data_IF_206439193041
#
_entry.id   IF_206439193041
#
_cell.length_a   1.000
_cell.length_b   1.000
_cell.length_c   1.000
_cell.angle_alpha   90.00
_cell.angle_beta   90.00
_cell.angle_gamma   90.00
#
_symmetry.space_group_name_H-M   'P 1'
#
loop_
_entity.id
_entity.type
_entity.pdbx_description
1 polymer ?
#
# COMPACT_ATOMS: atom_id res chain seq x y z
N UNK A 1 4.46 1.00 26.56
CA UNK A 1 2.84 0.73 25.99
C UNK A 1 1.80 2.03 25.56
N UNK A 2 2.70 2.83 26.86
CA UNK A 2 1.62 4.33 26.51
C UNK A 2 1.11 4.54 24.85
N UNK A 3 2.32 4.30 24.24
CA UNK A 3 2.35 4.54 22.55
C UNK A 3 1.71 3.41 21.94
N UNK A 4 1.36 2.81 21.86
CA UNK A 4 0.64 1.64 20.92
C UNK A 4 -0.77 1.58 20.61
N UNK A 5 -1.91 2.67 21.68
CA UNK A 5 -2.96 3.35 20.85
C UNK A 5 -2.87 4.40 20.21
N UNK A 6 -1.83 5.00 20.17
CA UNK A 6 -1.12 6.13 18.97
C UNK A 6 -0.58 5.68 17.77
N UNK A 7 -0.05 4.73 18.26
CA UNK A 7 0.57 3.98 16.70
C UNK A 7 -0.39 3.40 16.07
N UNK A 8 -1.30 2.62 16.82
CA UNK A 8 -2.58 1.92 16.12
C UNK A 8 -3.24 3.53 15.82
N UNK A 9 -3.75 4.13 16.42
CA UNK A 9 -4.34 5.03 15.64
C UNK A 9 -4.09 5.90 14.20
N UNK A 10 -2.58 6.46 13.97
CA UNK A 10 -1.66 6.10 12.98
C UNK A 10 -2.37 5.49 11.64
N UNK A 11 -2.00 3.99 12.32
CA UNK A 11 -1.81 3.45 11.28
C UNK A 11 -3.44 3.15 10.30
N UNK A 12 -4.22 3.35 11.35
CA UNK A 12 -6.05 3.18 10.80
C UNK A 12 -6.05 4.83 10.32
N UNK A 13 -5.45 5.40 10.64
CA UNK A 13 -5.79 6.55 10.11
C UNK A 13 -5.09 6.92 8.47
N UNK A 14 -3.98 5.77 8.32
CA UNK A 14 -3.43 5.90 6.78
C UNK A 14 -4.48 4.86 6.03
N UNK A 15 -5.03 3.99 6.57
CA UNK A 15 -5.83 3.56 5.90
C UNK A 15 -6.87 4.02 5.21
N UNK A 16 -7.44 5.08 6.35
CA UNK A 16 -8.59 5.62 6.32
C UNK A 16 -8.11 6.53 4.91
N UNK A 17 -6.98 7.26 5.55
CA UNK A 17 -6.66 8.29 3.80
C UNK A 17 -6.82 7.51 3.16
N UNK A 18 -6.42 6.31 2.52
CA UNK A 18 -5.68 5.89 1.33
C UNK A 18 -7.11 4.91 1.10
N UNK A 19 -8.72 4.62 1.58
CA UNK A 19 -9.73 4.01 1.19
C UNK A 19 -10.33 5.79 0.63
N UNK A 20 -10.09 6.90 1.03
CA UNK A 20 -10.93 8.42 0.87
C UNK A 20 -10.40 7.99 -0.82
N UNK A 21 -8.68 8.59 -0.80
CA UNK A 21 -7.93 8.22 -2.53
C UNK A 21 -8.86 7.71 -3.28
N UNK A 22 -8.98 6.48 -2.98
CA UNK A 22 -9.55 5.48 -3.86
C UNK A 22 -11.37 5.36 -3.91
N UNK A 23 -11.83 5.97 -3.00
CA UNK A 23 -13.11 6.42 -3.54
C UNK A 23 -13.36 8.00 -4.10
N UNK A 24 -12.26 8.67 -3.92
CA UNK A 24 -12.53 10.18 -4.51
C UNK A 24 -12.14 10.27 -5.89
N UNK A 25 -10.71 9.63 -6.24
CA UNK A 25 -10.11 9.70 -7.59
C UNK A 25 -9.86 8.13 -8.11
N UNK A 26 -9.90 8.15 -9.38
CA UNK A 26 -9.73 6.69 -9.90
C UNK A 26 -8.62 6.78 -11.09
N UNK A 27 -7.57 8.07 -10.81
CA UNK A 27 -6.55 8.03 -11.20
C UNK A 27 -6.03 6.49 -11.13
N UNK A 28 -4.90 6.28 -11.70
CA UNK A 28 -4.24 5.05 -11.39
C UNK A 28 -3.42 5.32 -10.39
N UNK A 29 -2.42 6.25 -10.48
CA UNK A 29 -1.42 6.96 -9.44
C UNK A 29 -1.63 6.91 -7.97
N UNK A 30 -3.07 7.56 -8.17
CA UNK A 30 -3.45 7.73 -6.84
C UNK A 30 -4.27 6.59 -6.07
N UNK A 31 -4.31 5.36 -6.62
CA UNK A 31 -4.73 3.76 -6.28
C UNK A 31 -3.81 3.40 -5.92
N UNK A 32 -2.21 3.42 -6.20
CA UNK A 32 -1.39 2.98 -6.23
C UNK A 32 -0.75 3.66 -4.65
N UNK A 33 -0.58 4.77 -4.73
CA UNK A 33 -0.40 5.46 -3.63
C UNK A 33 -1.43 4.92 -2.38
N UNK A 34 -2.30 5.01 -2.29
CA UNK A 34 -3.60 4.20 -1.89
C UNK A 34 -2.81 3.04 -0.99
N UNK A 35 -2.80 1.90 -2.13
CA UNK A 35 -2.05 0.67 -1.58
C UNK A 35 -0.68 0.66 -1.06
N UNK A 36 0.02 1.42 -1.25
CA UNK A 36 1.35 1.87 -0.99
C UNK A 36 1.29 2.48 0.93
N UNK A 37 -0.10 2.86 1.13
CA UNK A 37 -0.49 3.99 2.40
C UNK A 37 -1.29 2.58 3.34
N UNK A 38 -1.59 1.58 2.72
CA UNK A 38 -2.18 0.63 3.12
C UNK A 38 -1.47 -0.83 3.77
N UNK A 39 -0.25 -1.04 3.06
CA UNK A 39 1.17 -1.42 3.25
C UNK A 39 1.97 -1.10 4.37
N UNK A 40 2.46 0.28 4.47
CA UNK A 40 2.86 1.06 5.05
C UNK A 40 1.99 0.71 6.33
N UNK A 41 0.92 1.18 6.30
CA UNK A 41 0.01 0.78 7.78
C UNK A 41 -0.04 -0.46 8.17
N UNK A 42 0.02 -1.46 7.60
CA UNK A 42 0.46 -2.72 8.18
C UNK A 42 1.87 -2.82 8.29
N UNK A 43 2.45 -2.73 8.13
CA UNK A 43 4.48 -2.69 8.01
C UNK A 43 4.07 -2.03 9.83
N UNK A 44 3.91 -1.01 9.83
CA UNK A 44 3.58 -0.29 11.53
C UNK A 44 2.94 -1.39 12.46
N UNK A 45 2.01 -1.58 12.03
CA UNK A 45 1.23 -2.72 12.77
C UNK A 45 2.11 -3.71 13.32
N UNK A 46 2.59 -4.42 11.47
CA UNK A 46 3.27 -5.80 12.30
C UNK A 46 4.75 -5.49 13.18
N UNK A 47 5.39 -4.25 12.80
CA UNK A 47 6.58 -3.86 13.59
C UNK A 47 6.28 -3.38 15.18
N UNK A 48 4.93 -3.20 15.26
CA UNK A 48 4.88 -2.58 16.95
C UNK A 48 4.62 -3.48 17.63
N UNK A 49 3.68 -4.90 17.16
CA UNK A 49 2.91 -6.25 17.84
C UNK A 49 4.65 -6.74 18.32
N UNK A 50 5.05 -6.78 16.93
CA UNK A 50 6.80 -7.35 17.04
C UNK A 50 7.11 -7.17 18.10
N UNK A 51 7.37 -5.48 18.53
CA UNK A 51 8.41 -5.10 19.45
C UNK A 51 8.15 -5.55 20.60
N UNK A 52 6.38 -5.58 21.03
CA UNK A 52 5.89 -6.14 22.27
C UNK A 52 6.02 -7.15 22.34
N UNK A 53 6.60 -8.15 22.22
CA UNK A 53 6.24 -9.22 22.03
C UNK A 53 7.50 -9.74 22.87
N UNK A 54 6.76 -10.62 24.05
CA UNK A 54 8.11 -11.32 25.16
C UNK A 54 9.16 -12.04 24.35
N UNK A 55 8.63 -13.13 23.89
CA UNK A 55 9.57 -14.08 23.18
C UNK A 55 9.64 -13.12 21.59
N UNK A 56 9.83 -12.38 20.53
CA UNK A 56 10.17 -12.45 19.59
C UNK A 56 10.09 -13.78 18.71
N UNK A 57 9.08 -14.04 17.34
CA UNK A 57 9.33 -15.10 16.70
C UNK A 57 9.97 -14.75 15.98
N UNK A 58 11.15 -15.66 14.97
CA UNK A 58 11.78 -15.06 13.78
C UNK A 58 10.45 -14.66 12.45
N UNK A 59 9.43 -15.63 12.45
CA UNK A 59 8.20 -15.01 11.72
C UNK A 59 7.75 -13.86 11.34
N UNK A 60 7.93 -12.94 12.51
CA UNK A 60 7.78 -11.81 12.42
C UNK A 60 8.42 -11.05 11.34
N UNK A 61 10.11 -11.41 11.53
CA UNK A 61 10.73 -10.63 10.57
C UNK A 61 10.47 -11.16 8.75
N UNK A 62 10.21 -12.59 9.51
CA UNK A 62 9.94 -12.78 7.61
C UNK A 62 8.16 -12.70 6.78
N UNK A 63 7.99 -12.08 7.85
CA UNK A 63 6.71 -11.33 7.36
C UNK A 63 6.75 -10.03 6.64
N UNK A 64 7.64 -9.34 7.78
CA UNK A 64 8.17 -8.00 7.25
C UNK A 64 9.11 -7.65 6.05
N UNK A 65 9.92 -9.00 6.29
CA UNK A 65 10.58 -8.65 4.13
C UNK A 65 9.63 -9.25 3.27
N UNK A 66 8.79 -10.18 3.71
CA UNK A 66 7.54 -10.30 2.47
C UNK A 66 6.85 -9.09 2.16
N UNK A 67 6.38 -8.69 3.19
CA UNK A 67 5.94 -7.41 2.89
C UNK A 67 6.81 -6.49 2.02
N UNK A 68 7.66 -6.07 2.52
CA UNK A 68 8.65 -4.86 1.64
C UNK A 68 8.98 -5.46 0.39
N UNK A 69 9.31 -6.88 0.21
CA UNK A 69 9.33 -7.27 -1.16
C UNK A 69 8.17 -7.35 -2.12
N UNK A 70 7.24 -7.52 -1.79
CA UNK A 70 5.71 -6.86 -2.33
C UNK A 70 5.43 -5.76 -2.79
N UNK A 71 5.87 -5.25 -2.00
CA UNK A 71 6.22 -3.67 -2.08
C UNK A 71 6.46 -3.15 -3.05
N UNK A 72 8.19 -3.75 -2.96
CA UNK A 72 9.25 -3.22 -4.43
C UNK A 72 8.59 -3.86 -5.61
N UNK A 73 8.39 -5.01 -5.30
CA UNK A 73 7.72 -5.61 -6.98
C UNK A 73 6.12 -4.68 -7.66
N UNK A 74 5.19 -4.11 -6.63
CA UNK A 74 4.34 -3.46 -6.71
C UNK A 74 5.02 -1.95 -7.73
N UNK A 75 5.95 -1.39 -6.99
CA UNK A 75 6.57 -0.19 -6.99
C UNK A 75 6.96 -0.63 -8.82
N UNK A 76 7.62 -1.40 -8.89
CA UNK A 76 8.48 -2.02 -10.36
C UNK A 76 7.16 -2.10 -11.62
N UNK A 77 6.21 -2.85 -10.95
CA UNK A 77 5.08 -3.11 -11.94
C UNK A 77 4.42 -2.05 -12.12
N UNK A 78 4.20 -0.79 -11.44
CA UNK A 78 3.44 0.04 -11.36
C UNK A 78 4.42 1.40 -12.23
N UNK A 79 5.66 1.06 -12.15
CA UNK A 79 6.54 2.01 -13.08
C UNK A 79 6.57 1.39 -14.48
N UNK A 80 6.37 0.14 -14.86
CA UNK A 80 6.58 -0.21 -15.89
C UNK A 80 5.07 -0.13 -16.99
N UNK A 81 4.07 -0.46 -15.71
CA UNK A 81 2.82 0.25 -16.39
C UNK A 81 2.25 1.25 -16.92
N UNK A 82 2.66 2.21 -16.14
CA UNK A 82 3.05 3.27 -16.77
C UNK A 82 3.90 3.76 -17.50
N UNK A 83 4.79 3.25 -18.07
CA UNK A 83 5.32 3.47 -19.35
C UNK A 83 5.21 2.87 -20.08
N UNK A 84 4.02 1.78 -20.17
CA UNK A 84 2.96 1.61 -21.58
C UNK A 84 2.29 2.18 -21.60
N UNK A 85 1.72 2.66 -20.52
CA UNK A 85 0.06 3.59 -20.54
C UNK A 85 0.57 4.71 -21.64
N UNK A 86 1.54 5.01 -20.91
CA UNK A 86 1.91 6.94 -21.71
C UNK A 86 2.36 6.42 -23.04
N UNK A 87 3.34 5.17 -23.35
CA UNK A 87 3.76 5.09 -24.87
C UNK A 87 2.26 4.61 -25.50
N UNK A 88 1.51 4.22 -25.21
CA UNK A 88 0.08 3.90 -26.32
C UNK A 88 -0.84 5.07 -26.24
N UNK A 89 -0.54 6.38 -25.71
CA UNK A 89 -1.28 7.49 -25.51
C UNK A 89 -2.64 7.01 -24.70
N UNK A 90 -2.83 5.85 -23.60
CA UNK A 90 -3.86 5.68 -23.29
C UNK A 90 -3.90 6.39 -21.66
N UNK A 91 -5.12 6.74 -21.23
CA UNK A 91 -5.78 7.17 -20.26
C UNK A 91 -5.07 6.41 -19.01
N UNK A 92 -4.67 7.43 -18.00
CA UNK A 92 -4.80 6.35 -16.61
C UNK A 92 -5.97 6.36 -15.81
N UNK A 93 -7.16 6.78 -15.98
CA UNK A 93 -8.02 6.92 -15.43
C UNK A 93 -8.34 5.23 -15.87
N UNK A 94 -8.99 4.67 -14.04
CA UNK A 94 -9.09 3.26 -14.13
C UNK A 94 -10.53 2.85 -15.13
N UNK A 95 -11.36 3.63 -14.82
CA UNK A 95 -12.84 3.70 -15.56
C UNK A 95 -12.31 3.62 -17.35
N UNK A 96 -11.83 4.53 -17.25
CA UNK A 96 -11.34 4.52 -19.01
C UNK A 96 -10.69 3.54 -19.15
N UNK A 97 -10.12 2.65 -18.52
CA UNK A 97 -8.66 1.75 -19.07
C UNK A 97 -9.88 0.29 -19.11
N UNK A 98 -10.49 0.35 -18.34
CA UNK A 98 -11.66 -0.40 -18.05
C UNK A 98 -12.74 -0.57 -19.36
N UNK A 99 -13.08 0.43 -19.66
CA UNK A 99 -13.94 0.98 -20.84
C UNK A 99 -13.48 0.21 -22.12
N UNK A 100 -12.08 0.87 -22.10
CA UNK A 100 -10.98 0.36 -23.10
C UNK A 100 -11.16 -1.08 -23.39
N UNK A 101 -11.37 -2.31 -22.67
CA UNK A 101 -10.80 -3.16 -22.53
C UNK A 101 -12.35 -4.16 -23.29
N UNK A 102 -13.32 -3.25 -22.84
CA UNK A 102 -14.35 -4.09 -23.48
C UNK A 102 -15.71 -3.19 -24.55
#
# INVERSE_FOLDING_TARGET
>A
MIYVPYIIAIAFSLVGIALAGISTDRHFVVIMLAVELILLASTILLVTFFTYQKSPDPSGIVMLISIWTVAAVEVITVIAFYVYVKARGLDFDVTRLSKMKW
#
